data_IF_533864452555
#
_entry.id   IF_533864452555
#
_cell.length_a   1.000
_cell.length_b   1.000
_cell.length_c   1.000
_cell.angle_alpha   90.00
_cell.angle_beta   90.00
_cell.angle_gamma   90.00
#
_symmetry.space_group_name_H-M   'P 1'
#
loop_
_entity.id
_entity.type
_entity.pdbx_description
1 polymer ?
#
# COMPACT_ATOMS: atom_id res chain seq x y z
N UNK A 1 -34.05 58.42 46.69
CA UNK A 1 -34.35 58.22 48.07
C UNK A 1 -32.99 59.05 48.58
N UNK A 2 -32.84 60.09 49.42
CA UNK A 2 -31.77 60.30 49.80
C UNK A 2 -31.11 59.65 50.75
N UNK A 3 -30.42 59.32 51.06
CA UNK A 3 -29.40 58.65 52.35
C UNK A 3 -28.25 59.69 52.98
N UNK A 4 -28.48 59.83 54.39
CA UNK A 4 -28.08 60.92 55.31
C UNK A 4 -26.78 59.88 55.75
N UNK A 5 -25.59 60.44 55.79
CA UNK A 5 -24.30 59.56 56.21
C UNK A 5 -24.19 58.35 57.03
N UNK A 6 -25.10 57.70 57.57
CA UNK A 6 -25.33 56.60 58.38
C UNK A 6 -26.24 55.29 58.17
N UNK A 7 -27.11 56.14 56.97
CA UNK A 7 -27.62 54.89 56.06
C UNK A 7 -28.45 54.00 56.42
N UNK A 8 -29.49 54.30 57.49
CA UNK A 8 -30.36 53.38 58.28
C UNK A 8 -32.11 53.62 57.87
N UNK A 9 -32.36 52.83 57.06
CA UNK A 9 -33.41 53.15 56.73
C UNK A 9 -34.47 51.66 57.09
N UNK A 10 -35.74 51.51 57.19
CA UNK A 10 -36.01 49.97 56.98
C UNK A 10 -37.85 50.32 56.09
N UNK A 11 -38.22 49.51 55.80
CA UNK A 11 -39.85 49.17 55.11
C UNK A 11 -40.49 49.02 55.87
N UNK A 12 -41.14 49.67 55.80
CA UNK A 12 -43.19 49.51 56.76
C UNK A 12 -44.13 48.74 56.12
N UNK A 13 -44.79 47.88 56.62
CA UNK A 13 -46.01 46.87 56.04
C UNK A 13 -46.74 47.92 54.62
N UNK A 14 -46.60 48.84 54.43
CA UNK A 14 -47.24 49.65 53.55
C UNK A 14 -46.10 50.41 52.38
N UNK A 15 -44.87 50.01 52.24
CA UNK A 15 -44.11 49.64 51.62
C UNK A 15 -43.21 51.45 51.67
N UNK A 16 -43.55 51.78 52.48
CA UNK A 16 -42.57 53.01 52.48
C UNK A 16 -41.83 53.35 53.37
N UNK A 17 -40.44 53.83 53.05
CA UNK A 17 -38.89 53.68 53.62
C UNK A 17 -39.10 54.38 55.06
N UNK A 18 -38.41 54.24 56.23
CA UNK A 18 -39.15 54.87 57.31
C UNK A 18 -37.44 54.96 57.87
N UNK A 19 -36.95 55.74 58.73
CA UNK A 19 -35.68 55.87 59.53
C UNK A 19 -36.01 55.14 60.51
N UNK A 20 -34.79 54.16 60.32
CA UNK A 20 -34.43 53.11 61.40
C UNK A 20 -34.04 53.50 62.72
N UNK A 21 -34.48 53.17 63.81
CA UNK A 21 -34.00 53.91 64.77
C UNK A 21 -34.12 52.56 65.94
N UNK A 22 -33.06 52.49 66.55
CA UNK A 22 -32.81 51.37 67.39
C UNK A 22 -32.96 51.14 68.66
N UNK A 23 -33.85 52.72 69.45
CA UNK A 23 -34.28 52.69 70.40
C UNK A 23 -35.76 51.97 70.66
N UNK A 24 -37.30 51.72 69.24
CA UNK A 24 -38.02 51.73 69.01
C UNK A 24 -37.79 49.93 69.47
N UNK A 25 -39.16 49.87 70.24
CA UNK A 25 -39.93 48.51 70.13
C UNK A 25 -39.83 47.74 69.18
N UNK A 26 -40.71 48.36 68.16
CA UNK A 26 -41.31 48.14 66.66
C UNK A 26 -40.47 48.43 65.59
N UNK A 27 -38.95 49.08 65.78
CA UNK A 27 -38.31 48.91 65.09
C UNK A 27 -37.07 47.33 65.23
N UNK A 28 -37.40 46.44 66.68
CA UNK A 28 -36.28 45.59 67.52
C UNK A 28 -36.67 44.04 66.51
N UNK A 29 -36.29 44.05 65.16
CA UNK A 29 -36.07 42.78 64.67
C UNK A 29 -36.86 43.09 63.14
N UNK A 30 -36.97 44.17 62.68
CA UNK A 30 -37.01 44.54 61.40
C UNK A 30 -35.86 44.33 60.56
N UNK A 31 -36.21 43.59 59.57
CA UNK A 31 -34.91 43.42 58.21
C UNK A 31 -34.43 44.34 57.54
N UNK A 32 -33.31 45.11 57.75
CA UNK A 32 -32.75 46.71 57.02
C UNK A 32 -32.27 46.71 55.41
N UNK A 33 -32.74 45.22 55.38
CA UNK A 33 -32.43 45.36 54.06
C UNK A 33 -33.04 44.34 53.48
N UNK A 34 -33.94 44.30 52.15
CA UNK A 34 -34.47 43.16 51.67
C UNK A 34 -33.34 43.01 50.10
N UNK A 35 -32.84 41.77 50.14
CA UNK A 35 -31.77 41.50 49.21
C UNK A 35 -32.63 40.28 48.41
N UNK A 36 -33.17 40.58 47.51
CA UNK A 36 -33.85 39.78 46.20
C UNK A 36 -32.84 39.06 45.40
N UNK A 37 -32.15 37.95 45.73
CA UNK A 37 -31.50 37.40 44.78
C UNK A 37 -32.23 36.87 43.75
N UNK A 38 -32.03 37.30 42.33
CA UNK A 38 -32.62 36.85 41.26
C UNK A 38 -31.57 36.56 40.24
N UNK A 39 -32.04 35.36 40.21
CA UNK A 39 -30.71 34.32 39.05
C UNK A 39 -31.64 34.68 37.48
N UNK A 40 -30.97 35.10 36.45
CA UNK A 40 -30.96 35.15 35.29
C UNK A 40 -30.07 33.98 34.53
N UNK A 41 -30.72 33.55 32.85
CA UNK A 41 -30.43 32.89 31.86
C UNK A 41 -28.80 33.46 31.54
N UNK A 42 -28.23 32.79 30.46
CA UNK A 42 -27.18 33.30 30.30
C UNK A 42 -27.34 34.32 29.00
N UNK A 43 -28.16 34.53 28.59
CA UNK A 43 -28.70 35.68 27.64
C UNK A 43 -29.52 36.77 28.13
N UNK A 44 -29.95 36.59 29.47
CA UNK A 44 -30.23 37.33 30.62
C UNK A 44 -32.00 37.81 30.61
N UNK A 45 -32.28 37.07 29.30
CA UNK A 45 -34.01 37.42 29.16
C UNK A 45 -34.94 36.91 29.91
N UNK A 46 -34.45 35.45 31.11
CA UNK A 46 -35.55 35.03 32.14
C UNK A 46 -34.51 35.49 33.23
N UNK A 47 -35.50 35.49 34.02
CA UNK A 47 -35.65 35.30 35.84
C UNK A 47 -35.40 33.60 36.17
N UNK A 48 -34.64 33.21 36.39
CA UNK A 48 -34.75 31.97 36.79
C UNK A 48 -34.83 31.40 38.43
N UNK A 49 -35.47 30.22 39.00
CA UNK A 49 -36.17 30.41 40.18
C UNK A 49 -34.83 30.01 41.23
N UNK A 50 -33.59 29.47 40.55
CA UNK A 50 -32.25 28.91 41.65
C UNK A 50 -31.55 28.90 40.77
N UNK A 51 -30.24 28.94 41.64
CA UNK A 51 -28.61 28.94 41.31
C UNK A 51 -28.36 27.45 40.19
N UNK A 52 -29.18 26.47 40.23
CA UNK A 52 -28.37 25.30 39.57
C UNK A 52 -29.55 25.41 38.37
N UNK A 53 -30.57 26.00 38.06
CA UNK A 53 -31.41 26.26 36.40
C UNK A 53 -30.05 27.28 35.96
N UNK A 54 -29.83 28.27 36.38
CA UNK A 54 -28.92 29.01 36.52
C UNK A 54 -27.39 28.55 35.76
N UNK A 55 -27.01 28.00 36.85
CA UNK A 55 -25.49 27.21 36.18
C UNK A 55 -25.61 26.22 35.03
N UNK A 56 -26.39 25.48 34.65
CA UNK A 56 -27.17 24.55 33.41
C UNK A 56 -27.67 25.48 32.42
N UNK A 57 -28.30 26.77 32.14
CA UNK A 57 -28.55 27.57 31.12
C UNK A 57 -27.01 28.52 30.93
N UNK A 58 -25.67 28.75 31.67
CA UNK A 58 -24.65 29.24 31.17
C UNK A 58 -23.72 27.98 30.50
N UNK A 59 -23.91 26.95 30.93
CA UNK A 59 -22.99 25.15 30.22
C UNK A 59 -23.71 25.64 28.77
N UNK A 60 -25.12 24.74 28.57
CA UNK A 60 -25.61 25.36 27.55
C UNK A 60 -25.38 26.24 26.53
N UNK A 61 -25.62 27.66 26.85
CA UNK A 61 -24.98 28.73 26.35
C UNK A 61 -23.50 28.48 26.19
N UNK A 62 -22.59 28.56 26.74
CA UNK A 62 -21.12 27.90 26.28
C UNK A 62 -20.72 27.02 25.36
N UNK A 63 -21.62 25.85 25.40
CA UNK A 63 -21.75 25.29 24.51
C UNK A 63 -22.24 25.33 23.08
N UNK A 64 -23.29 25.94 22.99
CA UNK A 64 -23.99 26.55 21.74
C UNK A 64 -23.54 27.57 20.81
N UNK A 65 -22.34 28.21 21.45
CA UNK A 65 -21.58 29.21 21.30
C UNK A 65 -20.21 28.67 21.13
N UNK A 66 -19.86 27.57 21.89
CA UNK A 66 -18.59 26.71 21.17
C UNK A 66 -18.90 26.42 19.72
N UNK A 67 -19.85 25.77 19.56
CA UNK A 67 -20.53 25.10 18.36
C UNK A 67 -20.71 25.52 17.20
N UNK A 68 -21.02 26.93 17.26
CA UNK A 68 -21.68 28.29 16.38
C UNK A 68 -19.91 28.57 15.78
N UNK A 69 -19.12 29.00 16.81
CA UNK A 69 -18.18 29.57 16.12
C UNK A 69 -16.95 28.71 15.98
N UNK A 70 -17.26 27.29 16.09
CA UNK A 70 -15.92 26.61 15.39
C UNK A 70 -16.92 25.68 14.32
N UNK A 71 -16.05 26.07 13.03
CA UNK A 71 -16.56 25.26 11.85
C UNK A 71 -16.58 24.13 11.59
N UNK A 72 -17.47 23.28 12.74
CA UNK A 72 -17.60 21.37 12.76
C UNK A 72 -18.66 21.25 12.30
N UNK A 73 -19.19 21.18 10.98
CA UNK A 73 -20.61 20.76 10.58
C UNK A 73 -20.57 19.53 10.74
N UNK A 74 -21.87 19.11 11.95
CA UNK A 74 -21.92 17.57 11.62
C UNK A 74 -23.24 16.92 11.19
N UNK A 75 -22.39 16.35 9.43
CA UNK A 75 -23.82 16.08 9.00
C UNK A 75 -24.24 14.88 9.54
N UNK A 76 -25.73 14.93 10.17
CA UNK A 76 -26.29 14.01 10.82
C UNK A 76 -26.72 12.29 9.81
N UNK A 77 -25.87 11.78 9.32
CA UNK A 77 -26.48 10.78 8.51
C UNK A 77 -24.81 9.37 8.46
N UNK A 78 -24.23 9.55 9.40
CA UNK A 78 -23.66 7.96 9.93
C UNK A 78 -22.43 8.58 10.71
N UNK A 79 -22.96 7.18 12.32
CA UNK A 79 -22.42 7.44 12.78
C UNK A 79 -21.10 6.99 12.85
N UNK A 80 -20.00 8.79 12.86
CA UNK A 80 -18.61 8.75 13.03
C UNK A 80 -18.76 9.09 14.59
N UNK A 81 -18.89 8.38 15.66
CA UNK A 81 -17.95 8.61 16.98
C UNK A 81 -16.32 8.82 16.45
N UNK A 82 -16.41 10.27 17.17
CA UNK A 82 -15.19 10.88 17.29
C UNK A 82 -14.97 10.57 18.78
N UNK A 83 -13.96 9.86 19.06
CA UNK A 83 -13.07 10.04 20.14
C UNK A 83 -12.23 11.15 20.37
N UNK A 84 -12.15 12.03 21.23
CA UNK A 84 -11.34 13.51 21.21
C UNK A 84 -10.74 12.96 23.22
N UNK A 85 -10.69 11.98 23.28
CA UNK A 85 -9.88 12.13 24.52
C UNK A 85 -8.49 12.97 24.13
N UNK A 86 -8.06 13.88 24.57
CA UNK A 86 -7.04 14.83 24.34
C UNK A 86 -6.51 15.72 25.73
N UNK A 87 -6.05 15.50 26.44
CA UNK A 87 -5.89 16.63 27.70
C UNK A 87 -5.59 17.96 27.19
N UNK A 88 -5.69 18.92 27.25
CA UNK A 88 -5.44 20.15 26.75
C UNK A 88 -3.92 20.67 27.02
N UNK A 89 -3.40 20.42 26.29
CA UNK A 89 -2.07 20.76 26.20
C UNK A 89 -2.34 21.97 24.98
N UNK A 90 -2.68 23.32 25.12
CA UNK A 90 -2.33 24.60 24.29
C UNK A 90 -1.59 24.27 22.75
N UNK A 91 -1.86 24.71 22.19
CA UNK A 91 -1.36 24.99 20.61
C UNK A 91 -0.33 23.41 20.01
N UNK A 92 -1.06 22.20 20.17
CA UNK A 92 -0.64 21.06 19.46
C UNK A 92 -1.49 21.12 17.90
N UNK A 93 -1.44 21.37 17.21
CA UNK A 93 -2.32 20.90 15.52
C UNK A 93 -2.28 19.56 15.45
N UNK A 94 -3.49 19.32 15.02
CA UNK A 94 -3.83 17.65 15.24
C UNK A 94 -2.70 17.33 13.76
N UNK A 95 -2.05 16.71 13.65
CA UNK A 95 -1.36 16.28 12.57
C UNK A 95 -2.56 15.23 11.65
N UNK A 96 -3.06 15.37 10.59
CA UNK A 96 -3.42 13.90 9.75
C UNK A 96 -2.62 13.41 8.76
N UNK A 97 -2.22 12.10 10.07
CA UNK A 97 -1.26 11.03 9.17
C UNK A 97 -2.14 10.52 7.95
N UNK A 98 -1.67 10.96 6.74
CA UNK A 98 -2.30 9.62 5.18
C UNK A 98 -1.66 8.79 5.59
N UNK A 99 -1.86 7.74 5.96
CA UNK A 99 -1.32 6.53 5.22
C UNK A 99 -1.27 5.79 4.22
N UNK A 100 -1.20 6.12 3.44
CA UNK A 100 -1.58 5.24 1.98
C UNK A 100 -0.73 3.89 2.45
N UNK A 101 -1.65 3.47 1.70
CA UNK A 101 -1.65 1.78 1.73
C UNK A 101 -1.17 1.23 0.13
N UNK A 102 -0.25 1.45 -0.20
CA UNK A 102 0.50 1.11 -1.09
C UNK A 102 0.03 -0.02 -1.21
N UNK A 103 -0.25 -0.62 -1.86
CA UNK A 103 -0.35 -1.97 -2.59
C UNK A 103 0.91 -2.51 -4.22
N UNK A 104 2.22 -3.23 -3.74
CA UNK A 104 2.53 -3.21 -4.49
C UNK A 104 2.22 -4.02 -5.57
N UNK A 105 1.18 -3.36 -7.01
CA UNK A 105 1.41 -4.31 -8.18
C UNK A 105 2.39 -3.96 -8.79
N UNK A 106 2.85 -5.25 -9.91
CA UNK A 106 3.66 -5.29 -11.12
C UNK A 106 3.56 -4.00 -12.03
N UNK A 107 4.13 -3.27 -12.12
CA UNK A 107 3.67 -2.01 -13.21
C UNK A 107 3.26 -2.51 -14.71
N UNK A 108 4.36 -3.31 -14.87
CA UNK A 108 4.15 -3.97 -16.61
C UNK A 108 4.47 -5.45 -16.25
N UNK A 109 4.22 -6.56 -17.24
CA UNK A 109 4.02 -8.07 -17.80
C UNK A 109 5.81 -8.25 -16.91
N UNK A 110 6.79 -6.98 -17.56
CA UNK A 110 7.97 -7.46 -17.00
C UNK A 110 8.71 -7.62 -17.83
N UNK A 111 10.14 -8.12 -18.18
CA UNK A 111 10.59 -8.91 -19.14
C UNK A 111 10.29 -10.25 -19.49
N UNK A 112 9.99 -10.52 -20.25
CA UNK A 112 9.55 -11.97 -20.97
C UNK A 112 10.64 -12.93 -22.03
N UNK A 113 10.70 -13.87 -21.57
CA UNK A 113 12.21 -14.65 -22.06
C UNK A 113 11.21 -15.96 -22.48
N UNK A 114 11.80 -16.50 -23.93
CA UNK A 114 10.53 -17.20 -24.24
C UNK A 114 12.28 -18.67 -24.42
N UNK A 115 11.73 -19.88 -23.63
CA UNK A 115 12.55 -20.49 -23.52
C UNK A 115 12.58 -21.65 -24.49
N UNK A 116 11.66 -21.69 -25.02
CA UNK A 116 11.21 -22.84 -25.94
C UNK A 116 10.34 -22.19 -27.34
N UNK A 117 10.18 -23.34 -28.13
CA UNK A 117 9.35 -23.23 -29.86
C UNK A 117 7.96 -23.76 -28.74
N UNK A 118 7.88 -24.35 -27.81
CA UNK A 118 6.67 -24.38 -27.07
C UNK A 118 5.86 -23.07 -26.65
N UNK A 119 4.67 -23.10 -27.15
CA UNK A 119 3.03 -22.21 -26.55
C UNK A 119 3.51 -22.15 -25.26
N UNK A 120 3.81 -21.18 -24.32
CA UNK A 120 3.79 -20.71 -22.97
C UNK A 120 5.04 -21.56 -21.87
N UNK A 121 5.84 -22.02 -22.35
CA UNK A 121 7.26 -22.04 -22.04
C UNK A 121 8.32 -20.48 -22.19
N UNK A 122 7.76 -20.34 -21.07
CA UNK A 122 7.87 -18.26 -21.02
C UNK A 122 8.38 -18.18 -19.75
N UNK A 123 9.54 -17.63 -18.87
CA UNK A 123 10.41 -17.07 -18.20
C UNK A 123 10.29 -15.68 -17.96
N UNK A 124 8.79 -15.56 -16.96
CA UNK A 124 8.51 -13.68 -16.72
C UNK A 124 9.20 -12.89 -16.06
N UNK A 125 9.98 -12.25 -16.01
CA UNK A 125 10.56 -11.71 -14.82
C UNK A 125 9.78 -10.40 -14.68
N UNK A 126 9.36 -10.52 -13.64
CA UNK A 126 8.28 -8.81 -13.18
C UNK A 126 9.18 -7.91 -13.16
N UNK A 127 8.57 -6.38 -13.15
CA UNK A 127 9.20 -5.44 -13.10
C UNK A 127 8.42 -4.62 -11.75
N UNK A 128 8.92 -4.53 -10.84
CA UNK A 128 9.35 -3.95 -9.39
C UNK A 128 8.74 -2.28 -9.54
N UNK A 129 8.26 -1.50 -9.21
CA UNK A 129 8.47 -0.11 -9.32
C UNK A 129 9.44 0.53 -7.70
N UNK A 130 10.54 0.78 -8.03
CA UNK A 130 10.95 1.35 -7.06
C UNK A 130 11.42 2.68 -6.92
N UNK A 131 10.32 3.27 -6.66
CA UNK A 131 10.56 4.63 -6.73
C UNK A 131 10.36 5.12 -5.10
N UNK A 132 10.65 6.79 -4.95
CA UNK A 132 10.92 7.30 -3.40
C UNK A 132 9.65 7.30 -2.32
N UNK A 133 8.58 6.92 -3.36
CA UNK A 133 7.31 6.68 -2.93
C UNK A 133 7.12 5.48 -1.97
N UNK A 134 7.01 4.35 -3.15
CA UNK A 134 7.29 2.79 -2.43
C UNK A 134 7.99 2.24 -1.49
N UNK A 135 9.27 3.31 -1.76
CA UNK A 135 10.41 2.91 -0.92
C UNK A 135 10.03 3.60 0.38
N UNK A 136 9.18 3.83 0.44
CA UNK A 136 9.03 5.77 1.85
C UNK A 136 9.70 6.40 1.90
N UNK A 137 10.85 6.34 1.47
CA UNK A 137 12.08 7.95 1.41
C UNK A 137 11.32 9.10 1.10
N UNK A 138 10.22 9.59 0.44
CA UNK A 138 10.16 10.95 0.57
C UNK A 138 9.56 11.61 1.87
N UNK A 139 9.85 10.76 3.03
CA UNK A 139 9.32 11.21 4.46
C UNK A 139 10.90 11.70 4.99
N UNK A 140 12.25 10.67 4.67
CA UNK A 140 13.06 11.20 4.86
C UNK A 140 13.54 12.55 5.31
N UNK A 141 14.22 12.83 6.31
CA UNK A 141 14.42 14.36 7.02
C UNK A 141 15.46 14.03 8.45
N UNK A 142 16.26 14.95 8.28
CA UNK A 142 17.63 15.02 9.00
C UNK A 142 17.33 16.30 9.91
N UNK A 143 16.58 17.23 9.49
CA UNK A 143 15.94 18.32 10.68
C UNK A 143 15.91 18.68 11.91
N UNK A 144 15.03 17.48 12.62
CA UNK A 144 15.09 17.36 14.20
C UNK A 144 15.88 15.69 14.51
N UNK A 145 15.74 15.45 15.58
CA UNK A 145 16.12 14.32 15.85
C UNK A 145 15.45 13.26 15.81
N UNK A 146 13.70 13.64 15.97
CA UNK A 146 12.52 12.70 15.39
C UNK A 146 12.78 11.94 14.30
N UNK A 147 13.20 13.33 13.45
CA UNK A 147 12.69 12.84 11.59
C UNK A 147 14.22 12.02 11.42
N UNK A 148 15.42 12.84 12.26
CA UNK A 148 16.62 11.74 11.85
C UNK A 148 16.32 10.25 12.27
N UNK A 149 15.79 9.96 13.37
CA UNK A 149 15.33 8.36 14.12
C UNK A 149 14.16 7.83 13.10
N UNK A 150 13.58 8.29 12.61
CA UNK A 150 12.85 7.65 11.50
C UNK A 150 12.95 7.68 9.86
N UNK A 151 14.28 8.34 9.91
CA UNK A 151 14.72 8.17 8.59
C UNK A 151 15.66 6.95 8.68
N UNK A 152 15.74 6.58 9.72
CA UNK A 152 16.58 5.20 10.04
C UNK A 152 15.97 4.13 9.35
N UNK A 153 14.29 4.30 10.11
CA UNK A 153 13.62 2.97 10.01
C UNK A 153 13.07 3.38 8.24
N UNK A 154 13.21 4.24 8.24
CA UNK A 154 12.26 4.35 6.19
C UNK A 154 13.72 3.91 5.50
N UNK A 155 14.85 3.88 6.13
CA UNK A 155 15.81 3.51 5.21
C UNK A 155 15.91 2.28 4.89
N UNK A 156 15.88 1.65 6.26
CA UNK A 156 15.70 0.09 6.96
C UNK A 156 14.75 -1.08 5.96
N UNK A 157 13.62 -0.19 6.34
CA UNK A 157 12.38 -1.03 5.04
C UNK A 157 13.29 -0.80 3.70
N UNK A 158 13.49 0.00 3.53
CA UNK A 158 13.67 0.09 1.78
C UNK A 158 14.87 -0.78 1.40
N UNK A 159 15.82 -0.62 2.60
CA UNK A 159 16.81 -2.02 2.07
C UNK A 159 16.46 -3.45 2.01
N UNK A 160 15.34 -3.86 3.25
CA UNK A 160 14.69 -4.75 2.77
C UNK A 160 13.78 -4.87 1.66
N UNK A 161 12.78 -4.05 1.56
CA UNK A 161 12.09 -3.96 0.01
C UNK A 161 13.46 -4.42 -1.35
N UNK A 162 14.27 -3.97 -1.14
CA UNK A 162 15.23 -3.84 -2.38
C UNK A 162 16.35 -5.37 -2.26
N UNK A 163 16.29 -5.54 -0.80
CA UNK A 163 17.11 -7.29 -0.65
C UNK A 163 16.16 -8.20 -0.97
N UNK A 164 15.00 -8.09 -0.45
CA UNK A 164 13.76 -9.12 -1.29
C UNK A 164 13.99 -8.90 -2.82
N UNK A 165 13.71 -7.97 -3.53
CA UNK A 165 13.77 -8.30 -4.72
C UNK A 165 14.68 -8.72 -5.21
N UNK A 166 16.36 -8.01 -5.11
CA UNK A 166 17.17 -8.59 -5.31
C UNK A 166 17.74 -10.33 -5.34
N UNK A 167 16.75 -11.25 -4.21
CA UNK A 167 16.46 -12.60 -3.83
C UNK A 167 16.08 -12.82 -5.11
N UNK A 168 14.55 -12.41 -5.10
CA UNK A 168 13.96 -12.86 -6.36
C UNK A 168 14.68 -12.48 -7.59
N UNK A 169 15.28 -11.76 -7.68
CA UNK A 169 15.84 -11.75 -9.15
C UNK A 169 17.00 -13.24 -9.16
N UNK A 170 18.03 -13.01 -8.39
CA UNK A 170 18.80 -14.20 -7.87
C UNK A 170 17.82 -15.46 -8.15
N UNK A 171 16.72 -15.60 -7.42
CA UNK A 171 15.94 -16.88 -8.21
C UNK A 171 15.52 -17.18 -9.57
N UNK A 172 15.40 -16.18 -10.08
CA UNK A 172 15.16 -15.75 -11.57
C UNK A 172 16.60 -16.14 -12.67
N UNK A 173 17.53 -15.99 -12.13
CA UNK A 173 19.00 -16.04 -12.77
C UNK A 173 19.52 -17.41 -12.82
N UNK A 174 18.92 -18.26 -11.20
CA UNK A 174 19.10 -19.72 -11.34
C UNK A 174 18.57 -20.34 -11.98
N UNK A 175 17.16 -19.96 -12.15
CA UNK A 175 16.37 -21.11 -13.43
C UNK A 175 16.59 -20.74 -14.51
N UNK A 176 17.16 -19.43 -15.40
CA UNK A 176 17.99 -19.59 -16.41
C UNK A 176 18.91 -20.03 -16.22
N UNK A 177 19.97 -19.78 -15.44
CA UNK A 177 21.20 -21.01 -15.85
C UNK A 177 20.86 -22.48 -15.61
N UNK A 178 20.13 -22.72 -14.92
CA UNK A 178 19.43 -24.17 -14.90
C UNK A 178 18.66 -24.12 -16.25
N UNK A 179 18.13 -23.52 -17.34
CA UNK A 179 16.88 -23.92 -18.18
C UNK A 179 18.50 -23.87 -19.48
N UNK A 180 18.86 -23.07 -19.78
CA UNK A 180 20.15 -22.73 -20.05
C UNK A 180 20.66 -24.02 -20.49
N UNK A 181 21.50 -24.57 -19.35
CA UNK A 181 22.01 -25.91 -18.97
C UNK A 181 21.37 -26.94 -19.47
N UNK A 182 19.79 -27.18 -19.45
CA UNK A 182 19.01 -28.19 -20.18
C UNK A 182 19.03 -28.23 -21.52
N UNK A 183 18.85 -26.95 -21.76
CA UNK A 183 18.48 -26.38 -23.25
C UNK A 183 19.53 -26.53 -24.20
N UNK A 184 20.42 -27.08 -23.65
CA UNK A 184 22.46 -27.19 -24.36
C UNK A 184 22.28 -29.20 -24.31
N UNK A 185 21.79 -29.44 -23.11
CA UNK A 185 21.86 -31.05 -23.37
C UNK A 185 20.58 -31.57 -24.15
N UNK A 186 19.40 -30.82 -24.15
CA UNK A 186 18.01 -30.69 -25.54
C UNK A 186 19.07 -31.30 -26.88
N UNK A 187 20.29 -30.10 -27.61
CA UNK A 187 20.54 -29.49 -28.52
C UNK A 187 21.30 -30.66 -28.67
N UNK A 188 22.39 -30.89 -27.76
CA UNK A 188 23.09 -31.90 -28.05
C UNK A 188 22.49 -33.45 -28.67
N UNK A 189 21.61 -34.06 -27.64
CA UNK A 189 20.45 -35.07 -27.75
C UNK A 189 20.19 -35.08 -29.49
N UNK A 190 19.12 -34.00 -29.69
CA UNK A 190 18.85 -33.72 -30.87
C UNK A 190 20.03 -33.61 -31.98
N UNK A 191 20.99 -32.87 -31.83
CA UNK A 191 21.86 -33.24 -33.10
C UNK A 191 22.49 -34.53 -32.93
N UNK A 192 22.34 -35.53 -31.82
CA UNK A 192 22.97 -36.83 -31.67
C UNK A 192 21.80 -37.86 -32.33
N UNK A 193 20.59 -37.38 -32.10
CA UNK A 193 19.87 -37.96 -32.98
C UNK A 193 19.35 -37.64 -34.55
N UNK A 194 19.70 -36.44 -34.80
CA UNK A 194 20.11 -36.25 -36.37
C UNK A 194 21.13 -37.19 -36.93
N UNK A 195 22.26 -36.92 -36.40
CA UNK A 195 23.51 -37.51 -36.72
C UNK A 195 22.91 -39.31 -36.87
N UNK A 196 22.65 -39.69 -36.10
CA UNK A 196 22.29 -41.48 -36.04
C UNK A 196 21.34 -41.69 -37.31
N UNK A 197 20.31 -40.89 -37.30
CA UNK A 197 19.65 -40.89 -38.69
C UNK A 197 19.88 -40.24 -40.17
N UNK A 198 20.67 -39.19 -40.12
CA UNK A 198 21.11 -38.57 -41.35
C UNK A 198 22.66 -38.71 -41.77
N UNK A 199 23.13 -38.60 -40.72
CA UNK A 199 24.87 -39.45 -40.91
C UNK A 199 24.89 -41.04 -41.83
N UNK A 200 25.57 -41.38 -42.98
CA UNK A 200 25.45 -42.69 -43.21
C UNK A 200 26.75 -43.26 -42.53
N UNK A 201 26.78 -44.63 -42.10
CA UNK A 201 28.03 -45.10 -41.59
C UNK A 201 28.71 -45.41 -42.85
N UNK A 202 29.94 -44.97 -42.65
CA UNK A 202 30.75 -44.62 -43.75
C UNK A 202 31.76 -45.60 -43.89
N UNK A 203 31.65 -47.15 -43.06
CA UNK A 203 32.49 -48.42 -43.33
C UNK A 203 31.03 -49.25 -43.71
N UNK A 204 29.81 -49.11 -43.38
CA UNK A 204 28.89 -50.31 -44.26
C UNK A 204 28.85 -49.27 -45.61
N UNK A 205 28.70 -47.69 -46.10
CA UNK A 205 28.31 -47.76 -47.06
C UNK A 205 30.14 -47.85 -47.63
N UNK A 206 30.95 -47.59 -47.48
CA UNK A 206 32.69 -48.45 -48.49
C UNK A 206 32.31 -49.38 -48.59
N UNK A 207 31.52 -50.38 -47.74
CA UNK A 207 31.75 -52.07 -48.40
C UNK A 207 30.27 -51.99 -49.28
N UNK A 208 29.36 -51.15 -48.85
CA UNK A 208 28.37 -51.64 -50.14
C UNK A 208 28.96 -51.06 -51.86
N UNK A 209 29.65 -49.76 -51.34
CA UNK A 209 30.21 -48.95 -53.17
C UNK A 209 31.33 -49.68 -53.51
N UNK A 210 32.20 -50.62 -52.46
CA UNK A 210 33.25 -51.27 -53.06
C UNK A 210 32.57 -52.35 -53.70
N UNK A 211 31.37 -53.46 -53.41
CA UNK A 211 30.30 -54.20 -53.82
C UNK A 211 29.88 -53.92 -55.09
N UNK A 212 29.37 -52.66 -55.34
CA UNK A 212 28.74 -52.03 -56.27
C UNK A 212 30.11 -51.78 -57.33
N UNK A 213 30.91 -51.41 -57.35
CA UNK A 213 32.37 -51.13 -58.09
C UNK A 213 32.51 -52.74 -58.99
N UNK A 214 32.80 -53.44 -57.56
CA UNK A 214 33.21 -54.84 -58.14
C UNK A 214 31.93 -55.83 -59.28
N UNK A 215 30.62 -55.09 -58.73
CA UNK A 215 29.98 -55.54 -59.44
C UNK A 215 29.46 -54.76 -60.59
N UNK A 216 29.89 -53.68 -61.00
CA UNK A 216 29.97 -52.90 -62.34
C UNK A 216 31.51 -53.96 -62.88
N UNK A 217 32.62 -53.72 -62.35
CA UNK A 217 33.77 -54.41 -63.10
C UNK A 217 33.26 -55.90 -63.61
N UNK A 218 32.63 -56.60 -62.64
CA UNK A 218 32.18 -57.85 -63.10
C UNK A 218 30.62 -57.97 -63.83
N UNK A 219 30.26 -57.28 -64.14
CA UNK A 219 29.30 -56.98 -64.92
C UNK A 219 29.41 -56.65 -66.46
N UNK A 220 30.95 -55.79 -66.42
CA UNK A 220 30.97 -55.40 -67.84
C UNK A 220 32.02 -56.25 -68.41
N UNK A 221 33.20 -56.99 -67.35
CA UNK A 221 33.72 -58.34 -67.88
C UNK A 221 32.71 -59.26 -68.30
N UNK A 222 31.50 -59.84 -67.91
CA UNK A 222 30.66 -60.77 -68.11
C UNK A 222 30.27 -60.63 -69.44
N UNK A 223 29.06 -59.75 -69.83
CA UNK A 223 29.08 -58.70 -71.31
C UNK A 223 29.80 -58.94 -72.22
N UNK A 224 31.59 -58.42 -71.73
CA UNK A 224 32.18 -58.79 -72.81
C UNK A 224 31.93 -60.44 -72.76
N UNK A 225 32.02 -60.88 -72.54
CA UNK A 225 32.09 -62.57 -72.34
C UNK A 225 31.20 -63.34 -72.68
N UNK A 226 30.09 -62.48 -72.54
CA UNK A 226 28.53 -62.74 -73.05
C UNK A 226 28.68 -62.85 -74.65
N UNK A 227 29.26 -61.50 -75.03
CA UNK A 227 29.46 -60.66 -76.52
C UNK A 227 30.14 -61.74 -77.41
N UNK A 228 31.44 -62.25 -76.23
CA UNK A 228 32.23 -63.44 -77.34
C UNK A 228 31.76 -64.87 -77.49
N UNK A 229 31.29 -65.53 -76.41
CA UNK A 229 30.41 -66.96 -76.67
C UNK A 229 29.50 -67.25 -77.83
N UNK A 230 29.06 -65.85 -78.62
CA UNK A 230 28.32 -66.46 -79.89
C UNK A 230 29.66 -66.44 -81.15
N UNK A 231 30.50 -66.11 -81.11
CA UNK A 231 31.66 -66.46 -81.97
C UNK A 231 32.07 -67.54 -82.13
N UNK A 232 32.64 -68.03 -80.58
CA UNK A 232 33.11 -69.34 -80.50
C UNK A 232 32.25 -70.60 -81.02
N UNK A 233 30.62 -70.25 -80.52
CA UNK A 233 29.91 -71.34 -81.21
C UNK A 233 29.77 -71.09 -82.83
N UNK A 234 29.78 -70.15 -83.40
CA UNK A 234 29.78 -70.16 -84.77
C UNK A 234 30.90 -70.92 -85.63
N UNK A 235 32.02 -70.92 -84.85
CA UNK A 235 32.91 -71.91 -85.20
C UNK A 235 33.32 -72.94 -85.43
N UNK A 236 32.04 -74.19 -84.31
CA UNK A 236 31.55 -74.93 -84.11
C UNK A 236 30.86 -75.41 -84.69
N UNK A 237 29.58 -74.62 -85.58
CA UNK A 237 28.59 -75.49 -86.46
C UNK A 237 29.23 -75.14 -88.13
N UNK A 238 30.75 -74.68 -88.03
CA UNK A 238 31.04 -74.40 -89.16
C UNK A 238 32.15 -75.72 -89.79
#
# INVERSE_FOLDING_TARGET
>A
MQQNAQGNYIKDNNGSYILYDNTDPAHAGADRYDMNVSYKSADKTQTLNNISETVESYKQFAMEDMLTNTSVQLDVNDYTYMDMAGDEKKNVAIQAIFDSKLVETPIDNGLIIQNSSLVGDKTTIPRFPMNTVVLRLYRAGTKTFEEAQASIEYCDYAMDMLLSKRSLYGAYQNRLEHTDKIKAIEEENAQAAESRIRDADMAAEMVNHSKHSILQQAGQSMLSQANQMPNGVLQLLQ
#
